data_IF_303958402093
#
_entry.id   IF_303958402093
#
_cell.length_a   1.000
_cell.length_b   1.000
_cell.length_c   1.000
_cell.angle_alpha   90.00
_cell.angle_beta   90.00
_cell.angle_gamma   90.00
#
_symmetry.space_group_name_H-M   'P 1'
#
loop_
_entity.id
_entity.type
_entity.pdbx_description
1 polymer ?
#
# COMPACT_ATOMS: atom_id res chain seq x y z
N UNK A 1 -10.29 -10.21 -2.36
CA UNK A 1 -10.54 -10.13 -0.85
C UNK A 1 -10.71 -8.50 -0.54
N UNK A 2 -11.40 -8.36 0.39
CA UNK A 2 -11.44 -6.80 0.92
C UNK A 2 -11.49 -7.02 2.56
N UNK A 3 -10.28 -5.83 2.40
CA UNK A 3 -9.74 -5.85 4.09
C UNK A 3 -10.21 -4.93 4.86
N UNK A 4 -10.64 -4.95 6.24
CA UNK A 4 -11.77 -3.80 6.89
C UNK A 4 -10.59 -2.75 6.84
N UNK A 5 -11.24 -1.07 6.88
CA UNK A 5 -10.42 0.12 6.69
C UNK A 5 -10.41 0.15 8.69
N UNK A 6 -10.51 -0.31 9.20
CA UNK A 6 -10.26 0.01 10.76
C UNK A 6 -9.48 -1.16 11.58
N UNK A 7 -8.54 -0.79 11.33
CA UNK A 7 -7.07 -1.98 11.94
C UNK A 7 -6.12 -1.35 12.04
N UNK A 8 -5.11 -1.73 12.90
CA UNK A 8 -3.88 -1.14 13.35
C UNK A 8 -2.80 -0.64 12.12
N UNK A 9 -2.94 -1.64 11.13
CA UNK A 9 -2.02 -1.24 9.86
C UNK A 9 -2.54 -0.29 8.96
N UNK A 10 -4.09 0.23 8.97
CA UNK A 10 -4.22 0.67 8.15
C UNK A 10 -4.00 2.19 8.92
N UNK A 11 -4.45 2.37 10.16
CA UNK A 11 -3.89 3.74 10.91
C UNK A 11 -2.40 3.50 10.61
N UNK A 12 -1.58 2.97 10.63
CA UNK A 12 0.19 3.11 10.66
C UNK A 12 0.41 3.47 9.18
N UNK A 13 -0.16 3.08 7.94
CA UNK A 13 -0.72 3.48 6.22
C UNK A 13 -1.03 5.04 6.79
N UNK A 14 -2.00 5.18 7.03
CA UNK A 14 -2.47 6.74 7.19
C UNK A 14 -1.85 7.93 8.15
N UNK A 15 -1.02 7.71 8.86
CA UNK A 15 -0.45 8.37 10.23
C UNK A 15 1.11 8.78 8.99
N UNK A 16 1.63 7.40 8.38
CA UNK A 16 2.99 7.07 7.84
C UNK A 16 2.87 8.21 6.60
N UNK A 17 2.11 7.79 5.85
CA UNK A 17 1.49 8.87 4.44
C UNK A 17 1.31 10.36 4.41
N UNK A 18 0.52 10.58 5.75
CA UNK A 18 0.29 12.41 6.31
C UNK A 18 1.85 12.57 6.62
N UNK A 19 2.67 12.04 7.16
CA UNK A 19 3.75 12.84 7.48
C UNK A 19 4.81 12.96 6.75
N UNK A 20 4.39 12.40 5.45
CA UNK A 20 5.46 12.72 4.02
C UNK A 20 4.28 13.69 3.27
N UNK A 21 3.40 14.12 3.31
CA UNK A 21 2.28 14.95 2.44
C UNK A 21 1.89 14.29 1.40
N UNK A 22 1.27 13.04 1.55
CA UNK A 22 0.36 12.48 0.71
C UNK A 22 -1.31 12.51 1.27
N UNK A 23 -1.76 12.43 0.40
CA UNK A 23 -3.73 12.83 0.69
C UNK A 23 -3.72 11.09 0.22
N UNK A 24 -4.25 10.23 1.10
CA UNK A 24 -4.31 9.05 0.69
C UNK A 24 -5.83 8.71 0.65
N UNK A 25 -5.76 7.96 -0.07
CA UNK A 25 -7.24 7.29 -0.28
C UNK A 25 -7.17 6.17 -0.11
N UNK A 26 -8.17 5.26 0.10
CA UNK A 26 -8.48 3.50 -0.39
C UNK A 26 -8.77 4.04 -1.52
N UNK A 27 -8.12 2.69 -2.53
CA UNK A 27 -8.57 1.85 -3.21
C UNK A 27 -8.70 0.53 -3.48
N UNK A 28 -9.99 -0.12 -4.27
CA UNK A 28 -9.97 -1.37 -4.20
C UNK A 28 -9.66 -1.59 -5.95
N UNK A 29 -8.63 -2.55 -5.96
CA UNK A 29 -8.04 -3.48 -7.02
C UNK A 29 -8.72 -4.00 -7.49
N UNK A 30 -9.38 -3.66 -8.92
CA UNK A 30 -10.44 -4.83 -9.47
C UNK A 30 -9.80 -6.16 -10.30
N UNK A 31 -8.31 -6.12 -10.72
CA UNK A 31 -7.65 -7.10 -10.64
C UNK A 31 -7.51 -8.07 -9.73
N UNK A 32 -6.88 -9.49 -9.92
CA UNK A 32 -6.48 -10.09 -9.14
C UNK A 32 -5.09 -10.16 -8.54
N UNK A 33 -4.70 -10.46 -7.20
CA UNK A 33 -3.15 -9.93 -6.58
C UNK A 33 -3.75 -11.66 -5.38
N UNK A 34 -1.70 -11.50 -5.32
CA UNK A 34 -1.37 -12.51 -3.82
C UNK A 34 -2.67 -12.45 -2.95
N UNK A 35 -2.89 -10.98 -2.46
CA UNK A 35 -3.89 -10.78 -1.37
C UNK A 35 -5.67 -11.69 -1.31
N UNK A 36 -6.03 -11.87 -2.40
CA UNK A 36 -6.84 -12.75 -3.14
C UNK A 36 -7.06 -14.30 -2.72
N UNK A 37 -5.61 -15.01 -2.84
CA UNK A 37 -5.23 -15.70 -2.19
C UNK A 37 -5.01 -16.13 -1.05
N UNK A 38 -4.11 -14.80 -0.29
CA UNK A 38 -3.74 -15.08 1.35
C UNK A 38 -4.41 -14.81 2.28
N UNK A 39 -5.97 -13.56 1.77
CA UNK A 39 -6.19 -12.99 2.57
C UNK A 39 -7.53 -13.72 3.14
N UNK A 40 -8.03 -14.96 2.72
CA UNK A 40 -9.13 -15.93 3.17
C UNK A 40 -8.74 -16.70 4.06
N UNK A 41 -7.48 -16.96 4.05
CA UNK A 41 -6.61 -18.50 4.67
C UNK A 41 -5.80 -17.59 5.60
N UNK A 42 -5.22 -16.41 5.87
CA UNK A 42 -4.43 -16.13 6.95
C UNK A 42 -5.34 -14.91 7.44
N UNK A 43 -6.29 -14.63 8.01
CA UNK A 43 -7.27 -13.96 8.60
C UNK A 43 -6.51 -13.18 9.38
N UNK A 44 -5.67 -12.24 8.98
CA UNK A 44 -5.14 -11.27 9.47
C UNK A 44 -5.33 -9.59 8.63
N UNK A 45 -5.07 -8.76 9.85
CA UNK A 45 -4.74 -7.64 8.56
C UNK A 45 -4.27 -7.50 7.39
N UNK A 46 -4.64 -7.28 6.23
CA UNK A 46 -3.92 -7.17 5.50
C UNK A 46 -3.81 -5.97 4.11
N UNK A 47 -3.09 -5.28 3.52
CA UNK A 47 -3.77 -4.33 2.49
C UNK A 47 -2.56 -4.20 1.30
N UNK A 48 -2.77 -4.06 -0.13
CA UNK A 48 -1.31 -3.84 -0.76
C UNK A 48 -1.09 -1.77 -0.74
N UNK A 49 0.01 -1.91 -0.91
CA UNK A 49 0.52 -0.29 -1.05
C UNK A 49 1.86 -0.69 -1.62
N UNK A 50 2.80 0.09 -2.53
CA UNK A 50 3.18 0.30 -3.57
C UNK A 50 3.12 1.85 -4.25
N UNK A 51 4.60 2.17 -4.76
CA UNK A 51 4.31 3.31 -5.62
C UNK A 51 4.24 2.88 -7.18
N UNK A 52 3.84 4.69 -7.89
CA UNK A 52 3.74 3.73 -9.49
C UNK A 52 2.66 3.87 -10.13
N UNK A 53 2.12 4.17 -10.94
CA UNK A 53 0.72 3.95 -11.89
C UNK A 53 0.88 3.17 -12.26
N UNK A 54 -0.31 2.11 -11.78
CA UNK A 54 -0.58 0.72 -12.25
C UNK A 54 -1.50 0.65 -13.36
N UNK A 55 -1.75 1.99 -14.33
CA UNK A 55 -1.82 1.95 -15.64
C UNK A 55 -0.72 1.74 -16.68
N UNK A 56 0.36 1.62 -16.14
CA UNK A 56 1.73 1.82 -16.90
C UNK A 56 2.00 -0.11 -17.11
N UNK A 57 0.82 -0.80 -15.83
CA UNK A 57 0.93 -2.58 -15.92
C UNK A 57 1.19 -3.39 -17.33
N UNK A 58 2.46 -3.89 -17.72
CA UNK A 58 2.23 -4.29 -18.82
C UNK A 58 2.63 -4.01 -20.20
N UNK A 59 2.85 -2.55 -20.25
CA UNK A 59 3.49 -1.69 -20.99
C UNK A 59 4.70 -1.54 -21.61
N UNK A 60 4.94 -1.55 -22.65
CA UNK A 60 6.60 -1.36 -23.29
C UNK A 60 7.49 -0.74 -22.33
N UNK A 61 6.64 0.86 -22.36
CA UNK A 61 7.22 2.32 -21.17
C UNK A 61 6.74 2.21 -19.58
N UNK A 62 7.16 0.85 -19.16
CA UNK A 62 6.75 0.75 -17.82
C UNK A 62 7.99 1.27 -17.30
N UNK A 63 7.46 2.79 -16.33
CA UNK A 63 8.15 3.12 -15.89
C UNK A 63 7.94 3.95 -14.54
N UNK A 64 8.80 4.47 -13.51
CA UNK A 64 8.20 5.43 -11.84
C UNK A 64 9.53 6.39 -11.91
N UNK A 65 8.65 7.38 -11.57
CA UNK A 65 9.34 8.55 -11.08
C UNK A 65 10.05 8.38 -9.67
N UNK A 66 11.32 8.16 -10.08
CA UNK A 66 12.38 8.22 -8.75
C UNK A 66 11.96 8.94 -7.60
N UNK A 67 11.85 10.07 -7.19
CA UNK A 67 11.04 10.68 -6.13
C UNK A 67 9.90 10.17 -4.94
N UNK A 68 9.07 9.68 -6.27
CA UNK A 68 7.80 8.64 -5.50
C UNK A 68 8.05 7.28 -5.14
N UNK A 69 9.36 6.58 -5.87
CA UNK A 69 9.97 5.54 -5.34
C UNK A 69 10.32 5.39 -4.02
N UNK A 70 11.37 6.55 -4.46
CA UNK A 70 11.54 7.13 -2.52
C UNK A 70 10.80 7.03 -1.24
N UNK A 71 9.76 7.81 -2.08
CA UNK A 71 8.76 8.93 -1.21
C UNK A 71 8.09 7.25 -0.25
N UNK A 72 7.76 6.53 -1.29
CA UNK A 72 7.26 5.48 -0.79
C UNK A 72 7.83 4.35 0.14
N UNK A 73 9.48 4.42 -0.43
CA UNK A 73 10.04 3.67 0.78
C UNK A 73 10.02 4.49 1.90
N UNK A 74 10.22 5.65 2.54
CA UNK A 74 10.02 6.12 3.51
C UNK A 74 8.72 5.96 4.39
N UNK A 75 7.64 6.13 3.29
CA UNK A 75 6.15 5.46 3.71
C UNK A 75 6.95 4.23 4.52
N UNK A 76 6.78 3.15 3.89
CA UNK A 76 6.94 2.12 4.27
C UNK A 76 7.66 1.55 5.44
N UNK A 77 9.39 2.33 5.61
CA UNK A 77 9.88 2.74 6.77
C UNK A 77 8.87 2.71 8.24
N UNK A 78 8.01 4.21 7.63
CA UNK A 78 7.53 4.49 8.89
C UNK A 78 6.37 3.65 9.29
N UNK A 79 5.68 2.87 8.48
CA UNK A 79 4.38 2.04 9.22
C UNK A 79 4.99 1.02 9.39
N UNK A 80 6.38 0.47 9.31
CA UNK A 80 6.90 -0.39 10.27
C UNK A 80 7.11 -0.36 11.57
N UNK A 81 7.63 0.80 11.61
CA UNK A 81 7.93 1.53 12.91
C UNK A 81 6.35 1.28 13.91
N UNK A 82 5.24 1.96 13.27
CA UNK A 82 4.29 2.54 13.78
C UNK A 82 3.72 1.18 14.16
N UNK A 83 3.61 -0.25 13.38
CA UNK A 83 3.08 -1.43 13.71
C UNK A 83 3.76 -2.01 14.68
N UNK A 84 4.92 -1.78 15.14
CA UNK A 84 5.69 -2.67 15.81
C UNK A 84 6.03 -2.14 17.18
N UNK A 85 5.73 -0.74 17.30
CA UNK A 85 6.11 -0.21 18.62
C UNK A 85 4.83 -0.82 19.37
#
# INVERSE_FOLDING_TARGET
>A
FKGDKRNPLVKGFLSSLRAHDAKPRFKVKTGTADLNVVGPVWGCPILAYGPGDSSLDHTPNEHIELDEYWRAVQVLQGVIEKVTA
#
